data_IF_760957453770
#
_entry.id   IF_760957453770
#
_cell.length_a   1.000
_cell.length_b   1.000
_cell.length_c   1.000
_cell.angle_alpha   90.00
_cell.angle_beta   90.00
_cell.angle_gamma   90.00
#
_symmetry.space_group_name_H-M   'P 1'
#
loop_
_entity.id
_entity.type
_entity.pdbx_description
1 polymer ?
#
# COMPACT_ATOMS: atom_id res chain seq x y z
N UNK A 1 14.64 -1.77 13.05
CA UNK A 1 13.70 -0.87 13.66
C UNK A 1 12.41 -1.45 12.48
N UNK A 2 11.19 -1.12 12.91
CA UNK A 2 10.20 -1.36 11.37
C UNK A 2 10.17 -0.32 10.94
N UNK A 3 9.78 -0.24 9.49
CA UNK A 3 10.30 1.17 8.46
C UNK A 3 9.13 1.70 8.66
N UNK A 4 9.03 2.92 8.68
CA UNK A 4 7.96 3.95 9.31
C UNK A 4 7.14 4.28 7.81
N UNK A 5 6.14 4.45 7.83
CA UNK A 5 5.68 5.27 6.42
C UNK A 5 6.07 5.76 5.53
N UNK A 6 6.90 7.14 6.35
CA UNK A 6 7.38 8.58 5.70
C UNK A 6 8.92 7.86 5.19
N UNK A 7 9.17 6.99 5.22
CA UNK A 7 10.24 5.87 4.70
C UNK A 7 9.82 4.99 4.11
N UNK A 8 8.70 4.05 4.10
CA UNK A 8 8.22 3.86 2.61
C UNK A 8 8.45 4.36 1.96
N UNK A 9 7.40 5.55 1.82
CA UNK A 9 7.07 6.69 0.61
C UNK A 9 7.98 7.11 0.16
N UNK A 10 9.29 7.29 0.76
CA UNK A 10 10.39 7.64 -0.08
C UNK A 10 11.17 6.51 -0.80
N UNK A 11 11.13 5.33 -0.26
CA UNK A 11 11.46 4.27 -0.97
C UNK A 11 10.52 3.77 -2.21
N UNK A 12 9.62 4.11 -2.21
CA UNK A 12 8.67 3.60 -3.40
C UNK A 12 8.58 4.96 -4.69
N UNK A 13 8.82 6.12 -3.93
CA UNK A 13 8.77 7.31 -4.93
C UNK A 13 9.81 6.88 -5.60
N UNK A 14 11.09 6.97 -5.10
CA UNK A 14 12.75 6.68 -6.08
C UNK A 14 12.27 5.44 -6.62
N UNK A 15 11.48 4.31 -6.86
CA UNK A 15 11.95 3.09 -7.33
C UNK A 15 10.58 3.27 -8.33
N UNK A 16 10.03 4.43 -8.59
CA UNK A 16 8.88 4.67 -9.26
C UNK A 16 9.25 5.96 -10.25
N UNK A 17 10.23 6.18 -10.43
CA UNK A 17 10.19 7.53 -11.49
C UNK A 17 9.00 7.98 -12.25
N UNK A 18 8.82 6.78 -12.96
CA UNK A 18 8.09 7.27 -14.10
C UNK A 18 6.71 7.51 -13.56
N UNK A 19 5.87 7.51 -12.07
CA UNK A 19 4.57 7.60 -11.84
C UNK A 19 4.57 9.12 -11.32
N UNK A 20 3.67 9.53 -11.53
CA UNK A 20 3.46 11.17 -11.14
C UNK A 20 2.57 10.97 -9.79
N UNK A 21 3.23 11.51 -8.71
CA UNK A 21 2.45 11.09 -7.14
C UNK A 21 2.55 12.28 -6.71
N UNK A 22 0.89 12.37 -6.08
CA UNK A 22 0.57 13.18 -4.93
C UNK A 22 0.69 12.45 -3.54
N UNK A 23 1.21 12.93 -2.85
CA UNK A 23 0.69 12.66 -0.93
C UNK A 23 -0.76 13.28 -0.51
N UNK A 24 -1.68 12.73 -0.20
CA UNK A 24 -3.34 12.95 0.24
C UNK A 24 -2.86 13.19 1.31
N UNK A 25 -2.70 13.98 1.62
CA UNK A 25 -2.40 14.86 3.74
C UNK A 25 -4.00 14.97 4.33
N UNK A 26 -4.89 14.49 3.82
CA UNK A 26 -6.55 14.87 4.17
C UNK A 26 -6.50 14.90 5.93
N UNK A 27 -6.92 15.81 6.42
CA UNK A 27 -7.21 16.22 7.92
C UNK A 27 -9.13 16.17 7.98
N UNK A 28 -9.54 15.93 7.10
CA UNK A 28 -11.31 16.24 6.66
C UNK A 28 -11.94 14.74 6.56
N UNK A 29 -10.83 14.09 5.90
CA UNK A 29 -11.68 12.75 5.28
C UNK A 29 -10.63 11.72 6.10
N UNK A 30 -11.46 11.18 6.72
CA UNK A 30 -11.10 9.79 7.57
C UNK A 30 -10.80 8.81 6.30
N UNK A 31 -9.87 7.95 6.31
CA UNK A 31 -9.57 6.46 5.35
C UNK A 31 -9.44 6.89 3.97
N UNK A 32 -8.85 8.03 3.89
CA UNK A 32 -8.55 8.24 2.17
C UNK A 32 -7.32 7.76 2.12
N UNK A 33 -6.90 7.21 1.31
CA UNK A 33 -5.26 6.67 0.89
C UNK A 33 -4.04 7.62 1.19
N UNK A 34 -3.22 7.09 1.95
CA UNK A 34 -1.72 7.99 1.32
C UNK A 34 -1.51 8.62 0.64
N UNK A 35 -1.78 7.89 -0.84
CA UNK A 35 -0.99 8.97 -1.78
C UNK A 35 -1.61 7.78 -2.82
N UNK A 36 -1.72 9.30 -4.50
CA UNK A 36 -2.53 9.17 -5.31
C UNK A 36 -1.28 9.39 -6.69
N UNK A 37 -1.62 7.97 -7.11
CA UNK A 37 -0.10 7.43 -8.80
C UNK A 37 -1.25 7.81 -9.54
N UNK A 38 -0.18 8.44 -10.60
CA UNK A 38 -1.13 8.68 -11.87
C UNK A 38 0.65 7.80 -12.77
N UNK A 39 0.11 6.64 -13.28
CA UNK A 39 0.90 5.83 -14.20
C UNK A 39 1.32 6.32 -15.66
N UNK A 40 2.11 5.95 -16.16
CA UNK A 40 2.60 6.68 -17.59
C UNK A 40 2.10 6.36 -18.73
N UNK A 41 1.01 5.15 -18.30
CA UNK A 41 -0.59 4.67 -18.96
C UNK A 41 -0.86 5.57 -19.18
N UNK A 42 -1.68 6.79 -18.29
CA UNK A 42 -2.92 7.45 -18.14
C UNK A 42 -3.50 6.93 -16.96
N UNK A 43 -3.31 5.88 -16.46
CA UNK A 43 -4.39 5.75 -15.39
C UNK A 43 -4.04 6.02 -14.16
N UNK A 44 -5.26 6.44 -13.37
CA UNK A 44 -5.02 6.83 -11.48
C UNK A 44 -5.33 5.95 -10.80
N UNK A 45 -4.43 5.53 -9.56
CA UNK A 45 -4.37 4.67 -8.46
C UNK A 45 -4.51 4.70 -7.02
N UNK A 46 -4.94 4.15 -6.35
CA UNK A 46 -4.45 4.76 -5.27
C UNK A 46 -3.80 3.82 -4.42
N UNK A 47 -2.71 4.29 -3.17
CA UNK A 47 -2.06 3.38 -2.65
C UNK A 47 -2.33 3.61 -1.17
N UNK A 48 -2.62 2.93 -0.22
CA UNK A 48 -2.75 2.92 1.24
C UNK A 48 -1.03 2.37 1.51
N UNK A 49 -0.72 3.07 2.51
CA UNK A 49 1.11 2.64 3.00
C UNK A 49 0.84 2.25 4.71
N UNK A 50 1.50 0.89 4.55
CA UNK A 50 1.17 0.10 5.92
C UNK A 50 2.50 -0.06 6.11
N UNK A 51 2.66 -0.56 7.91
CA UNK A 51 4.05 -0.85 8.04
C UNK A 51 3.78 -2.10 9.19
N UNK A 52 4.14 -3.32 9.42
CA UNK A 52 4.20 -4.45 10.99
C UNK A 52 4.80 -3.71 11.48
N UNK A 53 4.64 -4.46 12.85
CA UNK A 53 5.88 -4.49 13.72
C UNK A 53 5.98 -5.94 14.26
N UNK A 54 7.42 -5.61 14.81
CA UNK A 54 8.16 -6.84 15.21
C UNK A 54 6.96 -7.77 16.57
N UNK A 55 5.94 -6.93 16.98
CA UNK A 55 5.24 -7.73 18.39
C UNK A 55 4.35 -8.19 17.53
N UNK A 56 3.79 -8.00 16.01
CA UNK A 56 2.62 -8.35 15.75
C UNK A 56 2.96 -8.58 13.89
N UNK A 57 3.66 -9.60 13.37
CA UNK A 57 4.76 -9.08 12.21
C UNK A 57 3.98 -9.66 11.20
N UNK A 58 2.85 -10.14 11.24
CA UNK A 58 1.89 -11.28 10.19
C UNK A 58 0.96 -10.33 10.11
N UNK A 59 0.14 -9.35 11.04
CA UNK A 59 -0.67 -8.32 11.29
C UNK A 59 -0.55 -7.06 10.72
N UNK A 60 -1.46 -6.76 9.49
CA UNK A 60 -1.73 -5.24 9.23
C UNK A 60 -2.80 -4.42 10.08
N UNK A 61 -2.82 -3.51 10.33
CA UNK A 61 -3.55 -1.99 10.99
C UNK A 61 -4.38 -1.53 10.23
N UNK A 62 -5.74 -1.36 9.98
CA UNK A 62 -6.80 -0.78 9.42
C UNK A 62 -7.32 0.23 10.25
N UNK A 63 -7.98 1.46 10.12
CA UNK A 63 -9.39 2.17 10.61
C UNK A 63 -10.25 1.20 10.15
N UNK A 64 -11.43 1.18 10.50
CA UNK A 64 -12.83 1.23 9.91
C UNK A 64 -12.76 1.85 8.60
N UNK A 65 -12.65 3.15 8.67
CA UNK A 65 -12.63 4.04 7.67
C UNK A 65 -11.77 3.63 6.04
N UNK A 66 -10.52 2.94 6.27
CA UNK A 66 -9.83 2.32 5.56
C UNK A 66 -10.07 1.09 5.10
N UNK A 67 -10.95 0.34 5.92
CA UNK A 67 -11.45 -0.89 5.37
C UNK A 67 -12.22 -0.36 4.38
N UNK A 68 -13.59 0.57 4.81
CA UNK A 68 -14.50 1.01 4.33
C UNK A 68 -14.47 1.53 3.12
N UNK A 69 -13.10 2.14 2.18
CA UNK A 69 -13.02 2.50 1.59
C UNK A 69 -12.57 1.51 0.70
N UNK A 70 -11.31 0.71 0.41
CA UNK A 70 -11.02 -0.45 -0.62
C UNK A 70 -12.35 -1.45 -0.51
N UNK A 71 -13.64 -1.18 0.73
CA UNK A 71 -14.76 -2.17 -0.05
C UNK A 71 -15.32 -1.46 -0.98
N UNK A 72 -15.53 0.16 -1.14
CA UNK A 72 -16.20 0.74 -2.04
C UNK A 72 -15.63 0.80 -2.98
N UNK A 73 -14.29 1.13 -2.92
CA UNK A 73 -13.35 1.13 -4.48
C UNK A 73 -12.89 0.22 -4.87
N UNK A 74 -13.21 -1.03 -5.73
CA UNK A 74 -12.45 -2.27 -5.51
C UNK A 74 -11.56 -1.84 -6.95
N UNK A 75 -10.91 -0.97 -7.65
CA UNK A 75 -10.47 -0.56 -8.92
C UNK A 75 -9.05 0.25 -8.78
N UNK A 76 -8.34 -0.49 -9.29
CA UNK A 76 -6.88 0.75 -9.10
C UNK A 76 -6.57 1.26 -7.49
N UNK A 77 -6.81 0.68 -6.72
CA UNK A 77 -6.40 0.74 -4.93
C UNK A 77 -5.73 -0.40 -4.68
N UNK A 78 -4.68 0.08 -3.77
CA UNK A 78 -3.93 -1.02 -3.21
C UNK A 78 -2.90 -0.82 -2.01
N UNK A 79 -2.64 -1.88 -1.31
CA UNK A 79 -2.38 -1.24 0.11
C UNK A 79 -0.56 -1.72 -0.25
N UNK A 80 0.12 -1.24 0.16
CA UNK A 80 1.78 -1.91 0.47
C UNK A 80 2.17 -1.53 1.62
N UNK A 81 2.36 -2.77 2.60
CA UNK A 81 2.82 -3.16 3.41
C UNK A 81 4.43 -3.52 3.69
N UNK A 82 4.88 -2.64 4.45
CA UNK A 82 6.52 -2.81 4.85
C UNK A 82 6.58 -3.93 5.87
N UNK A 83 7.18 -5.01 5.70
CA UNK A 83 7.11 -6.22 6.63
C UNK A 83 7.95 -5.85 8.03
N UNK A 84 8.23 -6.22 9.07
CA UNK A 84 9.08 -6.00 10.08
C UNK A 84 9.88 -7.30 10.56
N UNK A 85 9.49 -8.15 10.05
CA UNK A 85 10.23 -9.36 9.94
C UNK A 85 11.51 -9.34 8.99
N UNK A 86 11.24 -9.13 8.03
CA UNK A 86 11.69 -9.97 6.77
C UNK A 86 12.59 -8.71 6.16
N UNK A 87 12.00 -6.97 6.19
CA UNK A 87 12.45 -5.80 5.88
C UNK A 87 12.28 -5.53 4.04
N UNK A 88 11.56 -6.90 4.16
CA UNK A 88 10.60 -6.96 2.59
C UNK A 88 9.34 -6.32 2.43
N UNK A 89 8.77 -5.28 1.10
CA UNK A 89 7.67 -4.47 1.14
C UNK A 89 6.65 -5.84 -0.14
N UNK A 90 5.37 -5.99 0.60
CA UNK A 90 4.55 -6.82 -0.40
C UNK A 90 3.02 -5.74 -0.41
N UNK A 91 2.72 -5.95 -1.84
CA UNK A 91 1.81 -5.42 -2.60
C UNK A 91 0.40 -6.57 -2.43
N UNK A 92 -0.54 -5.34 -2.25
CA UNK A 92 -2.00 -6.31 -2.39
C UNK A 92 -2.74 -5.49 -2.73
N UNK A 93 -4.15 -5.42 -3.91
CA UNK A 93 -5.10 -5.40 -4.47
C UNK A 93 -5.72 -4.67 -3.48
N UNK A 94 -6.47 -3.93 -3.41
CA UNK A 94 -7.29 -3.02 -2.28
C UNK A 94 -8.47 -3.98 -2.26
N UNK A 95 -9.09 -4.36 -3.46
CA UNK A 95 -10.28 -5.54 -3.61
C UNK A 95 -10.34 -6.68 -2.51
N UNK A 96 -8.76 -6.60 -1.96
CA UNK A 96 -8.86 -8.27 -1.08
C UNK A 96 -8.23 -7.60 0.23
N UNK A 97 -8.76 -6.82 0.72
CA UNK A 97 -8.69 -5.98 2.11
C UNK A 97 -9.06 -6.59 2.80
N UNK A 98 -10.45 -7.21 2.95
CA UNK A 98 -11.11 -7.82 3.91
C UNK A 98 -9.87 -9.43 4.24
N UNK A 99 -9.57 -10.18 3.45
CA UNK A 99 -9.02 -11.15 3.30
C UNK A 99 -7.64 -10.52 4.23
N UNK A 100 -7.23 -9.69 3.81
CA UNK A 100 -6.20 -9.05 4.24
C UNK A 100 -5.79 -8.38 5.45
N UNK A 101 -7.40 -8.54 6.14
CA UNK A 101 -7.21 -7.83 7.39
C UNK A 101 -7.40 -9.12 8.41
N UNK A 102 -7.61 -10.16 7.73
CA UNK A 102 -8.20 -11.33 8.23
C UNK A 102 -7.02 -12.07 8.61
N UNK A 103 -6.73 -12.59 7.70
CA UNK A 103 -5.15 -13.43 7.47
C UNK A 103 -3.74 -12.66 7.35
N UNK A 104 -3.94 -11.49 7.18
CA UNK A 104 -2.46 -10.71 7.37
C UNK A 104 -1.55 -10.85 6.29
N UNK A 105 -0.62 -11.28 6.74
CA UNK A 105 0.72 -11.24 5.79
C UNK A 105 0.57 -12.91 5.45
N UNK A 106 -0.40 -13.70 5.60
CA UNK A 106 -0.39 -14.86 4.93
C UNK A 106 -1.11 -14.99 3.87
N UNK A 107 -1.80 -14.10 3.76
CA UNK A 107 -2.26 -13.62 2.17
C UNK A 107 -1.39 -13.48 1.34
N UNK A 108 -1.31 -14.36 -0.10
CA UNK A 108 -0.16 -14.02 -1.07
C UNK A 108 -0.45 -12.64 -1.83
N UNK A 109 0.80 -12.27 -1.71
CA UNK A 109 0.72 -10.99 -2.72
C UNK A 109 0.71 -10.86 -3.98
N UNK A 110 0.59 -9.79 -4.35
CA UNK A 110 0.61 -9.32 -6.04
C UNK A 110 2.16 -9.15 -6.56
N UNK A 111 3.00 -9.05 -5.29
CA UNK A 111 4.13 -8.88 -5.35
C UNK A 111 4.81 -8.70 -4.43
N UNK A 112 5.88 -9.22 -4.32
CA UNK A 112 6.99 -9.40 -2.77
C UNK A 112 8.41 -8.63 -3.39
N UNK A 113 9.16 -7.63 -2.16
CA UNK A 113 9.94 -6.82 -3.00
C UNK A 113 9.74 -5.40 -3.52
N UNK A 114 10.22 -4.69 -2.99
CA UNK A 114 10.46 -2.84 -3.48
C UNK A 114 10.22 -2.95 -5.35
N UNK A 115 11.51 -3.72 -5.92
CA UNK A 115 11.41 -3.39 -7.48
C UNK A 115 10.37 -4.07 -8.16
N UNK A 116 9.51 -5.67 -7.56
CA UNK A 116 8.68 -6.13 -8.32
C UNK A 116 7.09 -5.21 -7.90
N UNK A 117 6.97 -4.63 -6.80
CA UNK A 117 6.11 -3.80 -6.38
C UNK A 117 5.97 -2.32 -7.44
N UNK A 118 6.99 -2.12 -7.77
CA UNK A 118 7.33 -0.98 -8.47
C UNK A 118 6.67 -1.16 -9.74
N UNK A 119 6.95 -2.48 -10.12
CA UNK A 119 7.17 -3.01 -11.84
C UNK A 119 5.43 -3.03 -11.37
N UNK A 120 4.66 -3.49 -10.99
CA UNK A 120 2.92 -3.64 -11.09
C UNK A 120 2.36 -2.16 -11.59
N UNK A 121 2.99 -1.42 -9.88
CA UNK A 121 2.52 0.25 -10.23
C UNK A 121 2.59 1.05 -11.51
N UNK A 122 3.50 0.43 -12.16
CA UNK A 122 4.19 1.30 -13.33
C UNK A 122 3.77 0.77 -14.83
N UNK A 123 3.28 -0.54 -14.72
CA UNK A 123 2.38 -1.10 -15.27
C UNK A 123 0.81 -0.88 -15.39
N UNK A 124 -0.01 -0.33 -14.48
CA UNK A 124 -1.27 0.18 -14.27
C UNK A 124 -1.58 1.22 -15.05
#
# INVERSE_FOLDING_TARGET
MALRERQLWKKLKNATPSISWTRLENWALFGTPDLLGYASSGNFFTVELKSTTLKNPNFVRFSPHQISFHIKHKKNTFVLVACALDQLVRLYPGSGILELVDSGLKLEPLACGLPACARVLEGL
#
